data_IF_202389236881
#
_entry.id   IF_202389236881
#
_cell.length_a   1.000
_cell.length_b   1.000
_cell.length_c   1.000
_cell.angle_alpha   90.00
_cell.angle_beta   90.00
_cell.angle_gamma   90.00
#
_symmetry.space_group_name_H-M   'P 1'
#
loop_
_entity.id
_entity.type
_entity.pdbx_description
1 polymer ?
#
# COMPACT_ATOMS: atom_id res chain seq x y z
N UNK A 1 -11.82 -3.31 3.10
CA UNK A 1 -11.09 -3.93 4.16
C UNK A 1 -9.58 -4.04 4.01
N UNK A 2 -8.63 -3.27 4.58
CA UNK A 2 -7.07 -3.21 4.63
C UNK A 2 -6.29 -4.05 5.11
N UNK A 3 -5.47 -5.10 4.83
CA UNK A 3 -4.55 -6.05 5.76
C UNK A 3 -3.33 -6.23 4.76
N UNK A 4 -2.36 -6.75 6.11
CA UNK A 4 -0.98 -6.81 5.42
C UNK A 4 -0.31 -8.17 5.71
N UNK A 5 0.30 -8.89 5.07
CA UNK A 5 0.59 -10.30 5.48
C UNK A 5 2.29 -9.79 5.91
N UNK A 6 2.83 -11.10 6.81
CA UNK A 6 4.10 -11.20 7.48
C UNK A 6 4.36 -11.84 8.60
N UNK A 7 5.55 -12.09 9.20
CA UNK A 7 5.77 -13.52 10.07
C UNK A 7 5.33 -12.88 11.32
N UNK A 8 5.05 -11.44 12.21
CA UNK A 8 4.70 -11.56 13.46
C UNK A 8 3.83 -9.90 13.26
N UNK A 9 3.40 -10.04 14.47
CA UNK A 9 2.36 -8.96 14.70
C UNK A 9 3.39 -7.84 14.90
N UNK A 10 4.60 -7.94 15.59
CA UNK A 10 5.24 -6.37 16.13
C UNK A 10 5.68 -6.04 15.02
N UNK A 11 6.44 -6.92 13.76
CA UNK A 11 7.10 -6.27 12.06
C UNK A 11 5.93 -5.58 11.46
N UNK A 12 4.82 -5.87 11.56
CA UNK A 12 3.48 -5.95 10.58
C UNK A 12 3.10 -4.42 11.43
N UNK A 13 3.07 -4.09 12.81
CA UNK A 13 2.50 -2.78 13.40
C UNK A 13 3.50 -1.71 13.41
N UNK A 14 4.98 -2.19 12.88
CA UNK A 14 5.98 -0.86 12.71
C UNK A 14 6.04 -0.97 10.54
N UNK A 15 5.25 -1.48 10.42
CA UNK A 15 5.20 -1.21 8.86
C UNK A 15 5.34 0.02 8.04
N UNK A 16 5.85 0.25 7.20
CA UNK A 16 5.79 1.61 6.62
C UNK A 16 4.47 1.62 5.39
N UNK A 17 4.22 0.33 5.46
CA UNK A 17 3.04 0.33 4.73
C UNK A 17 1.65 0.49 5.16
N UNK A 18 1.26 1.03 6.78
CA UNK A 18 0.39 1.46 7.08
C UNK A 18 0.44 2.13 7.90
N UNK A 19 1.40 3.56 7.68
CA UNK A 19 1.58 4.72 8.62
C UNK A 19 0.33 5.18 7.62
N UNK A 20 0.02 5.45 6.57
CA UNK A 20 -0.85 6.34 6.01
C UNK A 20 -2.52 6.29 6.39
N UNK A 21 -2.60 4.85 6.23
CA UNK A 21 -4.56 3.90 6.97
C UNK A 21 -3.90 4.72 8.24
N UNK A 22 -3.25 4.27 9.45
CA UNK A 22 -3.06 4.62 10.80
C UNK A 22 -3.33 6.16 10.67
N UNK A 23 -2.82 6.86 10.14
CA UNK A 23 -3.20 8.55 9.92
C UNK A 23 -4.51 8.83 10.01
N UNK A 24 -4.80 8.16 8.93
CA UNK A 24 -6.39 8.35 8.20
C UNK A 24 -7.46 7.50 9.37
N UNK A 25 -6.82 6.96 10.30
CA UNK A 25 -8.36 6.17 11.51
C UNK A 25 -8.31 4.99 10.63
N UNK A 26 -8.06 4.53 9.67
CA UNK A 26 -8.69 3.19 9.08
C UNK A 26 -8.02 2.14 9.58
N UNK A 27 -8.59 0.91 10.09
CA UNK A 27 -8.33 -0.42 10.33
C UNK A 27 -7.48 -1.00 9.33
N UNK A 28 -6.08 -1.94 9.88
CA UNK A 28 -5.67 -2.65 9.13
C UNK A 28 -5.67 -4.28 10.24
N UNK A 29 -6.13 -5.42 9.53
CA UNK A 29 -5.63 -6.54 9.73
C UNK A 29 -4.45 -6.84 9.82
N UNK A 30 -3.98 -7.61 10.56
CA UNK A 30 -2.10 -8.44 10.44
C UNK A 30 -2.21 -9.62 10.37
N UNK A 31 -2.33 -10.25 9.43
CA UNK A 31 -2.27 -11.73 8.81
C UNK A 31 -0.57 -12.26 8.96
N UNK A 32 -0.75 -13.26 10.00
CA UNK A 32 0.74 -13.96 10.55
C UNK A 32 1.05 -14.91 9.79
N UNK A 33 0.23 -15.35 9.62
CA UNK A 33 0.07 -17.10 9.04
C UNK A 33 0.52 -17.18 8.00
N UNK A 34 1.32 -17.87 7.42
CA UNK A 34 1.71 -18.42 6.33
C UNK A 34 0.26 -18.52 4.67
N UNK A 35 -0.50 -19.45 5.37
CA UNK A 35 -1.37 -19.76 5.20
C UNK A 35 -2.34 -18.76 4.67
N UNK A 36 -2.69 -17.71 5.36
CA UNK A 36 -3.05 -15.78 5.16
C UNK A 36 -3.59 -15.95 3.83
N UNK A 37 -1.72 -15.52 2.66
CA UNK A 37 -1.74 -15.27 2.05
C UNK A 37 -2.13 -16.50 0.62
N UNK A 38 -2.31 -17.54 0.71
CA UNK A 38 -3.17 -18.22 -0.06
C UNK A 38 -4.98 -18.09 0.36
N UNK A 39 -5.30 -18.13 0.89
CA UNK A 39 -6.54 -17.49 1.62
C UNK A 39 -7.30 -16.55 0.26
N UNK A 40 -5.98 -15.01 0.56
CA UNK A 40 -6.36 -13.76 0.47
C UNK A 40 -6.20 -14.16 -1.46
N UNK A 41 -5.66 -15.06 -1.92
CA UNK A 41 -5.48 -15.23 -3.46
C UNK A 41 -7.25 -15.76 -3.97
N UNK A 42 -8.15 -16.34 -2.83
CA UNK A 42 -9.14 -16.55 -3.50
C UNK A 42 -10.31 -15.91 -2.87
N UNK A 43 -10.22 -15.23 -1.77
CA UNK A 43 -11.40 -14.35 -0.87
C UNK A 43 -11.03 -13.21 -1.37
N UNK A 44 -11.99 -12.71 -1.83
CA UNK A 44 -11.76 -11.46 -2.67
C UNK A 44 -12.54 -10.03 -2.29
N UNK A 45 -13.69 -10.65 -1.64
CA UNK A 45 -14.31 -9.47 -0.50
C UNK A 45 -15.06 -10.26 0.77
N UNK A 46 -15.65 -9.49 1.48
CA UNK A 46 -16.60 -10.22 2.50
C UNK A 46 -17.50 -8.81 2.55
N UNK A 47 -18.59 -9.02 3.09
CA UNK A 47 -20.06 -8.92 3.25
C UNK A 47 -19.62 -7.27 2.42
N UNK A 48 -20.15 -7.67 1.17
CA UNK A 48 -19.58 -6.48 -0.42
C UNK A 48 -18.62 -5.63 -0.10
N UNK A 49 -17.65 -5.70 1.22
CA UNK A 49 -16.08 -5.02 0.93
C UNK A 49 -15.16 -5.84 0.76
N UNK A 50 -14.43 -5.19 -0.14
CA UNK A 50 -13.11 -5.55 -1.10
C UNK A 50 -12.15 -5.85 0.14
N UNK A 51 -11.21 -6.78 0.32
CA UNK A 51 -9.85 -6.84 0.79
C UNK A 51 -8.91 -5.79 -0.32
N UNK A 52 -8.28 -5.29 0.39
CA UNK A 52 -6.99 -4.59 -0.12
C UNK A 52 -5.55 -4.54 0.64
N UNK A 53 -5.25 -5.23 -0.40
CA UNK A 53 -3.37 -5.37 0.68
C UNK A 53 -2.41 -4.05 0.35
N UNK A 54 -2.16 -3.49 1.62
CA UNK A 54 -1.54 -2.39 1.71
C UNK A 54 -0.28 -2.49 1.02
N UNK A 55 0.68 -3.81 1.20
CA UNK A 55 1.68 -4.42 0.46
C UNK A 55 2.20 -4.25 -1.12
N UNK A 56 0.55 -4.34 -1.79
CA UNK A 56 0.55 -4.08 -3.47
C UNK A 56 0.16 -2.60 -3.84
N UNK A 57 0.49 -3.02 -5.21
CA UNK A 57 0.56 -1.33 -5.78
C UNK A 57 -1.63 -1.57 -6.12
N UNK A 58 -2.09 -0.78 -6.09
CA UNK A 58 -3.56 -0.40 -6.72
C UNK A 58 -4.67 -0.40 -5.65
N UNK A 59 -4.01 -0.14 -4.45
CA UNK A 59 -4.94 0.33 -2.90
C UNK A 59 -5.02 2.06 -3.14
N UNK A 60 -6.32 2.31 -2.78
CA UNK A 60 -6.35 3.99 -3.40
C UNK A 60 -7.40 4.32 -2.21
N UNK A 61 -6.94 5.08 -1.17
CA UNK A 61 -7.93 5.76 -0.18
C UNK A 61 -8.94 6.79 -0.79
N UNK A 62 -10.35 6.58 0.21
CA UNK A 62 -10.61 7.76 -0.46
C UNK A 62 -10.13 9.29 0.05
N UNK A 63 -10.28 10.41 -0.86
CA UNK A 63 -9.24 11.41 -1.11
C UNK A 63 -10.40 12.65 -1.22
N UNK A 64 -9.94 13.65 -0.70
CA UNK A 64 -10.55 14.90 -0.98
C UNK A 64 -10.37 15.53 -2.54
N UNK A 65 -11.03 16.12 -2.98
CA UNK A 65 -10.36 16.99 -4.00
C UNK A 65 -9.36 17.40 -3.98
N UNK A 66 -9.12 18.32 -2.77
CA UNK A 66 -7.82 19.01 -2.35
C UNK A 66 -6.77 17.66 -1.88
N UNK A 67 -7.03 16.97 -1.24
CA UNK A 67 -5.81 15.89 -1.20
C UNK A 67 -5.31 15.30 -2.83
N UNK A 68 -6.92 15.21 -3.62
CA UNK A 68 -5.88 14.84 -5.28
C UNK A 68 -5.11 15.52 -5.35
N UNK A 69 -5.37 16.97 -5.26
CA UNK A 69 -4.75 18.06 -5.95
C UNK A 69 -3.69 18.17 -5.38
N UNK A 70 -3.07 17.96 -4.04
CA UNK A 70 -1.77 17.96 -3.59
C UNK A 70 -1.20 16.61 -4.20
N UNK A 71 -1.46 15.59 -3.97
CA UNK A 71 -0.46 14.63 -4.61
C UNK A 71 -0.49 14.73 -6.27
N UNK A 72 -1.13 15.50 -7.26
CA UNK A 72 -0.98 15.38 -8.23
C UNK A 72 0.48 16.54 -8.57
N UNK A 73 0.24 17.51 -7.80
CA UNK A 73 1.62 18.54 -7.48
C UNK A 73 2.43 17.51 -7.04
N UNK A 74 2.82 17.44 -5.72
CA UNK A 74 3.56 16.36 -5.81
C UNK A 74 4.21 15.37 -6.76
N UNK A 75 3.47 14.95 -7.11
CA UNK A 75 3.52 13.42 -7.95
C UNK A 75 4.29 14.54 -9.53
N UNK A 76 4.06 15.55 -9.94
CA UNK A 76 4.73 16.31 -10.92
C UNK A 76 6.02 16.69 -10.49
N UNK A 77 6.49 17.34 -9.49
CA UNK A 77 7.96 17.54 -8.44
C UNK A 77 8.55 16.75 -8.95
N UNK A 78 8.11 15.37 -8.13
CA UNK A 78 8.68 14.55 -7.83
C UNK A 78 9.06 13.43 -9.16
N UNK A 79 9.06 14.17 -10.09
CA UNK A 79 8.69 13.11 -11.66
C UNK A 79 10.27 13.15 -12.11
N UNK A 80 10.92 14.02 -11.91
CA UNK A 80 12.48 13.77 -12.27
C UNK A 80 13.24 13.05 -11.55
N UNK A 81 13.06 13.26 -10.16
CA UNK A 81 13.69 12.24 -9.61
C UNK A 81 13.21 10.78 -9.41
N UNK A 82 11.85 10.72 -9.50
CA UNK A 82 11.70 9.13 -9.69
C UNK A 82 12.33 8.27 -11.63
N UNK A 83 12.57 9.54 -11.99
CA UNK A 83 13.34 9.25 -13.41
C UNK A 83 14.73 8.85 -12.95
N UNK A 84 15.47 9.67 -12.45
CA UNK A 84 17.16 9.46 -12.07
C UNK A 84 16.53 8.10 -11.47
N UNK A 85 16.34 8.00 -10.09
CA UNK A 85 16.76 6.83 -9.47
C UNK A 85 15.91 5.54 -9.99
N UNK A 86 15.20 5.26 -11.32
CA UNK A 86 14.95 4.29 -11.69
C UNK A 86 16.23 3.87 -12.53
N UNK A 87 16.64 4.85 -13.26
CA UNK A 87 18.01 5.04 -14.41
C UNK A 87 18.72 4.21 -13.24
N UNK A 88 19.31 5.02 -12.09
CA UNK A 88 20.35 4.58 -10.99
C UNK A 88 19.88 2.70 -10.46
N UNK A 89 18.44 2.65 -10.56
CA UNK A 89 18.40 1.33 -10.04
C UNK A 89 18.26 0.17 -11.11
N UNK A 90 18.15 0.64 -12.16
CA UNK A 90 18.34 -0.39 -13.40
C UNK A 90 17.10 -1.07 -13.33
N UNK A 91 17.58 -2.77 -13.84
CA UNK A 91 16.53 -3.83 -13.49
C UNK A 91 16.25 -3.94 -12.28
N UNK A 92 16.60 -3.65 -11.26
CA UNK A 92 16.36 -3.92 -9.88
C UNK A 92 14.26 -3.80 -9.13
N UNK A 93 14.09 -2.98 -9.97
CA UNK A 93 12.81 -1.91 -9.22
C UNK A 93 11.89 -2.14 -11.13
N UNK A 94 10.88 -2.31 -11.08
CA UNK A 94 9.72 -2.08 -12.11
C UNK A 94 9.72 -0.51 -12.38
N UNK A 95 9.03 0.39 -11.46
CA UNK A 95 9.03 1.48 -11.64
C UNK A 95 9.48 2.62 -10.25
N UNK A 96 9.86 3.56 -10.57
CA UNK A 96 10.08 4.77 -9.46
C UNK A 96 8.76 5.42 -9.12
N UNK A 97 7.87 5.24 -8.31
CA UNK A 97 6.69 6.42 -8.21
C UNK A 97 6.66 7.14 -7.01
#
# INVERSE_FOLDING_TARGET
>A
IYYITGDSKKKLESSPFIEQAKRRGLEVLFMTEPIDEYVMQQVKDFEDKKFACLTKEGVHFEESEEEKQQREEEKAACEKLCKTMKEVLGDKVEKVI
#
